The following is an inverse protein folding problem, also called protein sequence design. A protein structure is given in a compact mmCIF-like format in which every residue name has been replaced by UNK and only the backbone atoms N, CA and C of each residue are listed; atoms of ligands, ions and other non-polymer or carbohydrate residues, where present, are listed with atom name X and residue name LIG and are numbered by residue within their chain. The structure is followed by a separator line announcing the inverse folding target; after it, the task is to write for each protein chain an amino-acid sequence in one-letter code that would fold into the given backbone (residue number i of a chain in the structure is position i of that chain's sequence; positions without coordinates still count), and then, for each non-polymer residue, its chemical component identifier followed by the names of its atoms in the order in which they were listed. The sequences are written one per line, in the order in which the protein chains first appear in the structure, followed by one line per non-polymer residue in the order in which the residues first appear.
data_IF_542805944934
#
_entry.id   IF_542805944934
#
_cell.length_a   1.000
_cell.length_b   1.000
_cell.length_c   1.000
_cell.angle_alpha   90.00
_cell.angle_beta   90.00
_cell.angle_gamma   90.00
#
_symmetry.space_group_name_H-M   'P 1'
#
loop_
_entity.id
_entity.type
_entity.pdbx_description
1 polymer ?
#
# COMPACT_ATOMS: atom_id res chain seq x y z
N UNK A 1 -14.58 -0.04 3.83
CA UNK A 1 -13.09 -0.74 3.63
C UNK A 1 -12.89 -2.00 4.00
N UNK A 2 -11.77 -2.68 3.53
CA UNK A 2 -11.82 -4.17 3.31
C UNK A 2 -10.38 -3.88 4.49
N UNK A 3 -10.43 -5.11 5.35
CA UNK A 3 -9.08 -5.22 6.39
C UNK A 3 -7.76 -5.69 5.25
N UNK A 4 -8.26 -5.92 4.31
CA UNK A 4 -6.78 -6.25 3.02
C UNK A 4 -6.53 -4.90 2.42
N UNK A 5 -7.76 -4.00 2.35
CA UNK A 5 -7.09 -2.51 2.21
C UNK A 5 -6.58 -1.54 3.06
N UNK A 6 -7.10 -1.76 4.29
CA UNK A 6 -6.36 -0.91 5.29
C UNK A 6 -5.34 -1.53 5.41
N UNK A 7 -4.68 -2.46 5.35
CA UNK A 7 -3.37 -2.99 5.82
C UNK A 7 -2.18 -2.55 4.65
N UNK A 8 -2.96 -2.27 3.50
CA UNK A 8 -2.15 -1.48 2.18
C UNK A 8 -2.06 -0.36 2.75
N UNK A 9 -2.92 0.55 2.90
CA UNK A 9 -3.24 1.82 3.44
C UNK A 9 -1.88 1.98 4.30
N UNK A 10 -2.29 1.49 5.96
CA UNK A 10 -1.18 1.33 6.90
C UNK A 10 0.30 1.16 6.36
N UNK A 11 0.68 0.19 5.71
CA UNK A 11 2.27 0.28 4.98
C UNK A 11 2.15 1.51 4.28
N UNK A 12 1.99 1.85 3.25
CA UNK A 12 1.64 3.18 2.20
C UNK A 12 2.00 4.23 3.30
N UNK A 13 1.08 4.04 4.19
CA UNK A 13 1.58 5.49 4.75
C UNK A 13 2.43 5.16 6.16
N UNK A 14 3.22 4.11 6.49
CA UNK A 14 4.50 3.80 7.25
C UNK A 14 5.54 5.38 7.08
N UNK A 15 6.03 5.88 7.92
CA UNK A 15 6.74 6.65 7.87
C UNK A 15 8.03 6.61 6.84
N UNK A 16 8.78 5.45 7.08
CA UNK A 16 9.43 5.18 6.37
C UNK A 16 9.31 5.14 4.69
N UNK A 17 8.09 5.29 4.13
CA UNK A 17 7.86 4.80 3.02
C UNK A 17 7.34 6.32 2.16
N UNK A 18 6.68 7.33 3.83
CA UNK A 18 6.66 8.77 3.20
C UNK A 18 7.68 9.57 3.03
N UNK A 19 9.34 8.84 3.87
CA UNK A 19 9.90 9.99 3.60
C UNK A 19 11.54 9.65 2.52
N UNK A 20 11.75 8.14 2.29
CA UNK A 20 11.89 7.73 1.07
C UNK A 20 11.41 7.29 -0.40
N UNK A 21 10.15 6.90 -0.32
CA UNK A 21 9.72 6.36 -1.32
C UNK A 21 9.60 5.09 -0.78
N UNK A 22 9.52 4.01 -1.63
CA UNK A 22 9.03 2.54 -1.67
C UNK A 22 8.92 1.91 -2.86
N UNK A 23 9.35 0.42 -3.05
CA UNK A 23 9.45 -0.06 -4.17
C UNK A 23 8.39 -1.58 -4.16
N UNK A 24 7.90 -2.03 -4.90
CA UNK A 24 7.02 -3.44 -5.39
C UNK A 24 7.41 -4.57 -3.99
N UNK A 25 8.90 -4.67 -4.12
CA UNK A 25 9.44 -5.33 -3.33
C UNK A 25 9.67 -5.16 -1.67
N UNK A 26 9.76 -3.84 -1.05
CA UNK A 26 9.64 -3.38 0.07
C UNK A 26 7.65 -3.31 0.49
N UNK A 27 6.76 -3.17 -0.41
CA UNK A 27 5.66 -3.38 -0.43
C UNK A 27 5.35 -4.20 0.06
N UNK A 28 5.58 -5.25 -0.44
CA UNK A 28 5.40 -6.71 -0.26
C UNK A 28 5.67 -7.04 1.15
N UNK A 29 6.60 -6.72 1.42
CA UNK A 29 7.64 -7.49 2.71
C UNK A 29 6.88 -6.60 3.62
N UNK A 30 6.53 -5.39 3.67
CA UNK A 30 5.61 -4.49 5.08
C UNK A 30 4.40 -5.32 4.80
N UNK A 31 3.54 -5.97 3.85
CA UNK A 31 2.82 -6.80 4.05
C UNK A 31 3.05 -8.56 4.54
N UNK A 32 4.02 -8.29 4.73
CA UNK A 32 4.61 -10.00 5.56
C UNK A 32 4.18 -10.70 4.47
N UNK A 33 4.34 -10.60 3.03
CA UNK A 33 4.42 -11.48 1.94
C UNK A 33 5.66 -12.20 2.05
N UNK A 34 6.06 -13.36 2.46
CA UNK A 34 7.11 -14.05 1.98
C UNK A 34 7.72 -14.24 1.09
N UNK A 35 8.84 -14.31 0.69
CA UNK A 35 9.36 -14.78 -0.70
C UNK A 35 9.24 -16.22 -1.24
N UNK A 36 8.27 -16.01 -1.95
CA UNK A 36 8.18 -17.92 -2.79
C UNK A 36 9.86 -18.42 -2.97
N UNK A 37 10.07 -19.43 -2.58
CA UNK A 37 11.21 -20.28 -3.08
C UNK A 37 11.14 -20.47 -4.86
N UNK A 38 9.87 -20.49 -5.47
CA UNK A 38 9.92 -21.38 -6.64
C UNK A 38 9.77 -19.72 -7.55
N UNK A 39 10.32 -19.72 -8.65
CA UNK A 39 10.11 -18.97 -9.40
C UNK A 39 8.75 -18.12 -9.84
N UNK A 40 7.84 -19.70 -10.23
CA UNK A 40 7.10 -19.10 -10.67
C UNK A 40 6.02 -18.22 -9.47
N UNK A 41 6.29 -18.67 -8.35
CA UNK A 41 5.24 -18.00 -7.29
C UNK A 41 5.59 -16.85 -7.06
N UNK A 42 7.31 -16.51 -7.14
CA UNK A 42 7.82 -14.98 -7.30
C UNK A 42 7.44 -14.03 -7.79
N UNK A 43 6.87 -14.66 -9.36
CA UNK A 43 6.35 -13.76 -10.21
C UNK A 43 5.24 -13.27 -10.25
N UNK A 44 4.08 -14.54 -9.55
CA UNK A 44 2.44 -14.48 -8.93
C UNK A 44 2.83 -13.45 -8.06
N UNK A 45 3.36 -13.33 -7.08
CA UNK A 45 3.21 -12.52 -5.57
C UNK A 45 3.66 -10.53 -6.10
N UNK A 46 4.83 -10.98 -7.05
CA UNK A 46 5.81 -9.44 -7.69
C UNK A 46 4.37 -8.95 -8.47
N UNK A 47 3.57 -9.69 -9.23
CA UNK A 47 2.45 -9.87 -10.36
C UNK A 47 1.43 -8.86 -9.43
N UNK A 48 0.90 -9.01 -7.93
CA UNK A 48 -0.06 -9.42 -7.65
C UNK A 48 -0.07 -7.78 -7.22
N UNK A 49 1.63 -7.48 -6.29
CA UNK A 49 1.49 -6.16 -5.86
C UNK A 49 1.47 -4.67 -7.20
N UNK A 50 2.19 -5.32 -8.38
CA UNK A 50 1.95 -4.53 -9.44
C UNK A 50 0.93 -3.91 -9.42
N UNK A 51 0.22 -4.68 -9.39
CA UNK A 51 -1.47 -4.56 -10.00
C UNK A 51 -2.15 -3.85 -9.20
N UNK A 52 -1.56 -4.01 -7.58
CA UNK A 52 -2.23 -3.45 -6.24
C UNK A 52 -1.75 -1.90 -6.67
N UNK A 53 -0.28 -1.51 -7.09
CA UNK A 53 0.55 -0.45 -7.32
C UNK A 53 -0.48 0.65 -8.31
N UNK A 54 -0.50 -0.42 -9.41
CA UNK A 54 -1.20 0.40 -10.61
C UNK A 54 -2.71 1.02 -10.29
N UNK A 55 -3.66 0.34 -9.24
CA UNK A 55 -4.88 0.60 -9.03
C UNK A 55 -4.54 2.08 -8.04
N UNK A 56 -3.37 1.94 -6.84
CA UNK A 56 -3.06 2.80 -6.41
C UNK A 56 -2.71 4.30 -6.93
N UNK A 57 -2.02 4.32 -8.23
CA UNK A 57 -1.58 4.94 -8.86
C UNK A 57 -2.78 5.82 -9.82
N UNK A 58 -3.44 4.80 -10.46
CA UNK A 58 -5.49 5.33 -10.84
C UNK A 58 -5.86 6.36 -9.88
N UNK A 59 -6.17 6.01 -8.67
CA UNK A 59 -6.73 6.90 -8.33
C UNK A 59 -5.85 8.81 -7.71
N UNK A 60 -4.66 8.31 -7.98
CA UNK A 60 -3.68 9.27 -7.17
C UNK A 60 -3.11 9.38 -6.10
N UNK A 61 -3.31 8.20 -5.71
CA UNK A 61 -2.64 8.02 -4.03
C UNK A 61 -1.23 7.91 -4.00
N UNK A 62 -0.28 7.25 -5.00
CA UNK A 62 0.96 7.18 -4.92
C UNK A 62 1.42 7.68 -6.76
N UNK A 63 2.08 8.10 -6.61
CA UNK A 63 2.82 8.47 -8.00
C UNK A 63 4.28 7.39 -8.34
N UNK A 64 4.87 7.15 -9.13
CA UNK A 64 5.85 6.52 -9.61
C UNK A 64 6.78 7.35 -9.83
N UNK A 65 8.26 7.20 -9.53
CA UNK A 65 9.10 8.33 -10.03
C UNK A 65 9.59 7.93 -11.32
N UNK A 66 9.99 8.82 -11.88
CA UNK A 66 10.64 8.85 -13.20
C UNK A 66 11.97 8.03 -13.31
N UNK A 67 12.10 6.81 -14.37
CA UNK A 67 13.42 6.66 -14.49
C UNK A 67 14.07 5.41 -13.34
N UNK A 68 12.50 5.09 -12.33
CA UNK A 68 12.94 4.23 -11.18
C UNK A 68 12.07 3.16 -10.56
N UNK A 69 12.35 2.51 -10.11
CA UNK A 69 11.36 1.02 -9.46
C UNK A 69 10.21 1.84 -7.70
N UNK A 70 10.57 3.22 -7.81
CA UNK A 70 10.05 3.74 -6.88
C UNK A 70 9.25 4.40 -7.01
N UNK A 71 7.85 4.41 -6.16
CA UNK A 71 6.62 4.85 -5.50
C UNK A 71 6.57 6.04 -4.94
N UNK A 72 5.80 6.94 -4.14
CA UNK A 72 5.76 8.04 -3.44
C UNK A 72 4.29 8.32 -2.99
N UNK A 73 4.14 8.70 -1.90
CA UNK A 73 2.61 8.84 -1.74
C UNK A 73 2.57 10.47 -2.08
N UNK A 74 1.40 10.73 -2.54
CA UNK A 74 1.08 12.14 -2.98
C UNK A 74 0.14 12.80 -1.61
N UNK A 75 0.31 14.07 -1.80
CA UNK A 75 -0.40 14.44 -0.76
C UNK A 75 -1.60 13.79 -0.49
N UNK A 76 -2.47 14.45 -1.94
CA UNK A 76 -4.18 13.81 -2.24
C UNK A 76 -4.09 12.21 -1.15
N UNK A 77 -2.99 11.21 -1.75
CA UNK A 77 -2.77 10.22 -1.13
C UNK A 77 -3.25 10.12 0.57
N UNK A 78 -2.24 10.66 1.02
CA UNK A 78 -2.20 10.98 2.23
C UNK A 78 -3.08 11.26 3.16
N UNK A 79 -3.83 12.50 2.50
CA UNK A 79 -5.57 12.68 3.34
C UNK A 79 -5.89 11.61 2.73
N UNK A 80 -6.64 11.21 1.76
CA UNK A 80 -7.41 10.29 1.42
C UNK A 80 -7.47 8.81 2.39
N UNK A 81 -6.03 8.14 2.22
CA UNK A 81 -5.95 7.14 3.01
C UNK A 81 -5.73 7.49 4.48
N UNK A 82 -5.57 8.46 4.90
CA UNK A 82 -5.38 8.72 6.59
C UNK A 82 -7.19 8.78 6.46
N UNK A 83 -7.96 9.18 6.27
CA UNK A 83 -9.24 9.60 6.21
C UNK A 83 -10.20 8.28 6.30
N UNK A 84 -9.97 7.76 5.59
CA UNK A 84 -10.38 6.39 4.94
C UNK A 84 -10.11 5.31 5.98
N UNK A 85 -8.86 5.59 6.69
CA UNK A 85 -8.79 4.70 7.99
C UNK A 85 -9.08 5.04 9.60
N UNK A 86 -9.48 6.10 9.37
CA UNK A 86 -9.85 6.87 10.64
C UNK A 86 -11.31 6.67 10.67
N UNK A 87 -12.01 6.96 9.15
CA UNK A 87 -13.31 6.53 9.09
C UNK A 87 -13.65 4.91 9.55
N UNK A 88 -12.79 4.04 9.19
CA UNK A 88 -12.86 2.76 9.49
C UNK A 88 -12.77 1.96 11.09
N UNK A 89 -11.52 3.57 11.60
CA UNK A 89 -11.58 2.73 12.96
C UNK A 89 -12.61 3.88 13.83
N UNK A 90 -13.71 4.85 13.26
CA UNK A 90 -14.50 4.86 14.74
C UNK A 90 -15.56 4.01 13.74
N UNK A 91 -16.02 3.92 12.85
CA UNK A 91 -17.24 2.78 12.77
C UNK A 91 -16.46 1.44 13.38
N UNK A 92 -15.47 0.66 13.68
CA UNK A 92 -15.12 0.10 14.22
C UNK A 92 -15.69 0.34 16.04
N UNK A 93 -15.35 1.42 16.27
CA UNK A 93 -15.64 2.02 18.06
C UNK A 93 -17.25 1.63 18.49
N UNK A 94 -18.01 2.28 17.44
CA UNK A 94 -19.35 2.03 17.10
C UNK A 94 -20.12 1.11 17.08
N UNK A 95 -19.21 -0.05 17.19
CA UNK A 95 -19.92 -1.36 16.52
C UNK A 95 -20.05 -2.38 18.45
N UNK A 96 -18.70 -1.63 18.97
CA UNK A 96 -18.02 -2.11 20.45
C UNK A 96 -18.60 -1.91 21.21
N UNK A 97 -19.25 -0.59 21.19
CA UNK A 97 -19.93 0.43 22.42
C UNK A 97 -21.50 0.06 22.38
#
# INVERSE_FOLDING_TARGET
MSRKEAAVFHAVLSGRFLLKGFTNRDLRECLGIRRAVDERSRRRQSARITRLLRLLRAHRLIRKVSGTRYYRVTAKGRRTMTAALKLRDVDVAKLVA
#
